data_IF_048906469036
#
_entry.id   IF_048906469036
#
_cell.length_a   1.000
_cell.length_b   1.000
_cell.length_c   1.000
_cell.angle_alpha   90.00
_cell.angle_beta   90.00
_cell.angle_gamma   90.00
#
_symmetry.space_group_name_H-M   'P 1'
#
loop_
_entity.id
_entity.type
_entity.pdbx_description
1 polymer ?
#
# COMPACT_ATOMS: atom_id res chain seq x y z
N UNK A 1 11.33 5.85 11.36
CA UNK A 1 10.79 6.59 10.50
C UNK A 1 10.88 4.85 9.68
N UNK A 2 9.60 4.47 9.52
CA UNK A 2 9.33 3.47 9.23
C UNK A 2 8.70 2.82 7.40
N UNK A 3 9.16 2.17 6.89
CA UNK A 3 8.92 1.69 5.47
C UNK A 3 7.87 0.59 5.45
N UNK A 4 6.57 0.36 5.25
CA UNK A 4 5.71 -0.81 5.19
C UNK A 4 5.32 -1.26 3.81
N UNK A 5 5.79 -2.37 3.71
CA UNK A 5 5.03 -2.89 2.39
C UNK A 5 3.85 -3.84 2.36
N UNK A 6 2.48 -3.62 2.03
CA UNK A 6 1.74 -3.91 1.90
C UNK A 6 1.03 -5.00 0.50
N UNK A 7 1.14 -5.84 0.93
CA UNK A 7 1.00 -7.19 -0.43
C UNK A 7 -0.70 -7.89 -0.55
N UNK A 8 -1.92 -7.66 -1.05
CA UNK A 8 -2.65 -7.88 -1.57
C UNK A 8 -3.63 -6.49 -0.56
N UNK A 9 -4.77 -6.20 -2.26
CA UNK A 9 -5.28 -5.29 -2.04
C UNK A 9 -6.70 -5.72 -1.93
N UNK A 10 -6.97 -6.83 -1.06
CA UNK A 10 -8.31 -7.33 -1.09
C UNK A 10 -9.62 -6.72 -0.51
N UNK A 11 -10.80 -6.92 -0.72
CA UNK A 11 -11.48 -6.19 0.20
C UNK A 11 -11.54 -5.77 1.34
N UNK A 12 -10.98 -6.56 2.22
CA UNK A 12 -10.57 -6.57 3.65
C UNK A 12 -9.07 -5.88 3.32
N UNK A 13 -8.22 -4.75 2.57
CA UNK A 13 -7.29 -4.06 2.68
C UNK A 13 -7.47 -2.98 2.19
N UNK A 14 -8.71 -2.47 2.17
CA UNK A 14 -8.55 -0.97 1.99
C UNK A 14 -8.87 -0.21 3.34
N UNK A 15 -8.99 -1.28 4.36
CA UNK A 15 -9.58 -0.50 5.55
C UNK A 15 -8.10 -0.58 6.35
N UNK A 16 -7.04 -1.53 6.22
CA UNK A 16 -5.64 -1.70 6.74
C UNK A 16 -4.58 -0.13 5.56
N UNK A 17 -5.03 -0.13 4.67
CA UNK A 17 -4.31 1.27 4.06
C UNK A 17 -4.47 2.52 4.79
N UNK A 18 -5.64 2.82 4.69
CA UNK A 18 -5.83 3.53 5.89
C UNK A 18 -5.25 3.37 7.07
N UNK A 19 -5.74 3.16 7.89
CA UNK A 19 -4.98 2.51 9.20
C UNK A 19 -3.35 3.12 9.20
N UNK A 20 -2.89 2.06 8.32
CA UNK A 20 -1.44 2.12 8.00
C UNK A 20 -1.17 3.23 7.98
N UNK A 21 -2.00 4.45 7.20
CA UNK A 21 -1.24 5.92 6.71
C UNK A 21 -1.14 6.56 7.65
N UNK A 22 -1.77 6.57 8.27
CA UNK A 22 -2.15 7.45 9.25
C UNK A 22 -1.63 7.50 11.07
N UNK A 23 -0.67 6.44 10.83
CA UNK A 23 0.56 5.86 11.76
C UNK A 23 1.57 7.08 11.83
N UNK A 24 1.68 7.69 12.93
CA UNK A 24 2.59 8.60 13.07
C UNK A 24 4.46 8.06 13.12
N UNK A 25 4.41 6.53 13.18
CA UNK A 25 5.76 5.68 13.09
C UNK A 25 5.88 5.35 11.12
N UNK A 26 4.65 5.39 10.83
CA UNK A 26 4.81 5.06 8.92
C UNK A 26 5.03 6.02 8.18
N UNK A 27 6.40 6.09 7.79
CA UNK A 27 6.70 7.17 6.94
C UNK A 27 6.40 6.98 5.46
N UNK A 28 6.65 5.38 5.22
CA UNK A 28 5.73 5.41 3.61
C UNK A 28 4.92 3.98 3.70
N UNK A 29 4.22 3.80 3.05
CA UNK A 29 3.57 2.80 2.77
C UNK A 29 3.77 2.58 1.28
N UNK A 30 4.33 1.40 0.55
CA UNK A 30 4.73 0.40 -0.65
C UNK A 30 3.65 -0.08 -0.96
N UNK A 31 2.84 -0.46 -1.86
CA UNK A 31 1.73 -1.40 -2.21
C UNK A 31 1.77 -1.99 -3.49
N UNK A 32 1.46 -3.56 -2.98
CA UNK A 32 1.25 -4.41 -4.36
C UNK A 32 0.36 -4.93 -4.55
N UNK A 33 -0.54 -5.50 -5.39
CA UNK A 33 -1.28 -6.57 -5.45
C UNK A 33 -1.26 -6.92 -7.25
N UNK A 34 -2.02 -8.12 -7.80
CA UNK A 34 -1.77 -8.81 -8.90
C UNK A 34 -2.60 -7.57 -9.95
N UNK A 35 -3.60 -7.31 -9.16
CA UNK A 35 -4.88 -6.39 -10.25
C UNK A 35 -3.82 -5.16 -10.03
N UNK A 36 -3.38 -4.52 -11.32
CA UNK A 36 -2.81 -3.17 -10.89
C UNK A 36 -3.73 -2.10 -11.13
N UNK A 37 -5.00 -2.41 -11.81
CA UNK A 37 -6.08 -1.09 -11.55
C UNK A 37 -6.20 -0.72 -10.04
N UNK A 38 -6.58 -1.53 -8.98
CA UNK A 38 -7.14 -1.72 -7.63
C UNK A 38 -5.38 -1.11 -6.65
N UNK A 39 -4.34 -1.17 -7.10
CA UNK A 39 -3.21 -0.44 -7.52
C UNK A 39 -3.25 1.18 -7.27
N UNK A 40 -3.30 1.28 -8.67
CA UNK A 40 -3.70 2.45 -8.38
C UNK A 40 -4.94 3.65 -7.94
N UNK A 41 -6.00 2.72 -7.89
CA UNK A 41 -6.52 3.30 -6.94
C UNK A 41 -6.61 3.14 -5.34
N UNK A 42 -5.92 2.45 -5.09
CA UNK A 42 -5.35 2.61 -3.54
C UNK A 42 -4.17 3.62 -3.23
N UNK A 43 -3.23 3.19 -3.94
CA UNK A 43 -2.36 4.77 -4.18
C UNK A 43 -2.72 5.81 -4.25
N UNK A 44 -3.72 6.03 -5.07
CA UNK A 44 -4.22 7.73 -5.58
C UNK A 44 -5.19 7.91 -4.49
N UNK A 45 -5.95 6.81 -3.58
CA UNK A 45 -6.60 6.89 -2.55
C UNK A 45 -5.72 7.99 -1.06
N UNK A 46 -4.80 6.92 -1.04
CA UNK A 46 -4.38 6.61 0.40
C UNK A 46 -2.79 7.53 0.65
N UNK A 47 -2.18 8.10 -0.84
CA UNK A 47 -0.69 8.73 -1.24
C UNK A 47 -0.21 7.69 -1.12
N UNK A 48 0.15 6.39 -1.10
CA UNK A 48 0.88 5.37 -1.07
C UNK A 48 1.78 5.06 -2.00
N UNK A 49 3.08 4.89 -2.35
CA UNK A 49 3.78 4.36 -3.52
C UNK A 49 3.37 2.92 -4.34
N UNK A 50 2.84 2.99 -5.10
CA UNK A 50 2.41 1.52 -5.97
C UNK A 50 4.06 1.00 -6.34
N UNK A 51 3.90 -0.11 -6.31
CA UNK A 51 5.02 -1.22 -6.90
C UNK A 51 4.49 -2.28 -7.85
N UNK A 52 5.25 -3.02 -9.27
CA UNK A 52 4.36 -3.60 -9.66
C UNK A 52 5.08 -5.10 -9.56
N UNK A 53 5.65 -5.33 -8.17
CA UNK A 53 6.41 -6.37 -8.07
C UNK A 53 6.77 -6.66 -6.81
N UNK A 54 6.63 -7.66 -6.05
CA UNK A 54 6.58 -8.38 -4.51
C UNK A 54 8.21 -7.97 -4.41
N UNK A 55 9.06 -8.07 -5.49
CA UNK A 55 10.78 -7.85 -5.41
C UNK A 55 10.55 -6.34 -5.35
N UNK A 56 9.82 -5.60 -5.82
CA UNK A 56 10.06 -3.93 -5.48
C UNK A 56 9.86 -3.42 -4.00
N UNK A 57 9.53 -4.33 -3.68
CA UNK A 57 8.51 -3.97 -1.85
C UNK A 57 9.65 -4.06 -0.70
N UNK A 58 10.70 -5.22 -1.32
CA UNK A 58 12.10 -4.65 -0.09
C UNK A 58 13.18 -3.25 -0.65
#
# INVERSE_FOLDING_TARGET
MTTLGLIGLGMECADPAETLTNLPEVSRLVITDERPDVVAQVAAKYGATPVDSVEKLL
#
